data_IF_003224254919
#
_entry.id   IF_003224254919
#
_cell.length_a   1.000
_cell.length_b   1.000
_cell.length_c   1.000
_cell.angle_alpha   90.00
_cell.angle_beta   90.00
_cell.angle_gamma   90.00
#
_symmetry.space_group_name_H-M   'P 1'
#
loop_
_entity.id
_entity.type
_entity.pdbx_description
1 polymer ?
#
# COMPACT_ATOMS: atom_id res chain seq x y z
N UNK A 1 -6.17 35.25 -40.22
CA UNK A 1 -8.00 34.40 -40.34
C UNK A 1 -8.38 33.02 -40.55
N UNK A 2 -8.47 32.59 -41.76
CA UNK A 2 -8.41 31.56 -42.58
C UNK A 2 -7.34 30.27 -42.05
N UNK A 3 -6.11 30.77 -41.95
CA UNK A 3 -4.60 29.67 -41.23
C UNK A 3 -4.79 29.72 -40.01
N UNK A 4 -5.17 30.72 -38.90
CA UNK A 4 -5.25 30.45 -37.76
C UNK A 4 -6.31 29.64 -37.07
N UNK A 5 -7.67 29.57 -37.91
CA UNK A 5 -8.39 28.79 -37.56
C UNK A 5 -8.44 27.39 -37.65
N UNK A 6 -7.67 27.10 -38.81
CA UNK A 6 -6.98 25.83 -39.57
C UNK A 6 -5.87 25.29 -38.41
N UNK A 7 -5.37 25.81 -37.71
CA UNK A 7 -4.43 25.51 -36.83
C UNK A 7 -5.07 25.34 -35.22
N UNK A 8 -5.67 26.03 -34.97
CA UNK A 8 -7.05 25.86 -33.75
C UNK A 8 -7.48 24.29 -34.10
N UNK A 9 -8.27 24.17 -35.29
CA UNK A 9 -8.84 23.16 -35.35
C UNK A 9 -8.11 21.49 -35.54
N UNK A 10 -6.66 21.75 -36.17
CA UNK A 10 -5.59 20.75 -35.50
C UNK A 10 -5.18 20.43 -34.80
N UNK A 11 -5.50 21.44 -33.58
CA UNK A 11 -4.79 21.01 -32.23
C UNK A 11 -5.83 20.48 -31.59
N UNK A 12 -6.99 21.37 -32.02
CA UNK A 12 -7.80 20.89 -31.06
C UNK A 12 -8.77 19.31 -31.11
N UNK A 13 -8.30 18.84 -32.71
CA UNK A 13 -8.31 17.13 -33.44
C UNK A 13 -6.80 16.53 -32.90
N UNK A 14 -5.78 17.16 -32.81
CA UNK A 14 -4.99 16.34 -31.46
C UNK A 14 -5.41 16.41 -30.64
N UNK A 15 -6.20 16.98 -29.72
CA UNK A 15 -6.11 16.77 -28.40
C UNK A 15 -7.46 15.79 -28.30
N UNK A 16 -8.23 15.71 -29.18
CA UNK A 16 -9.32 14.53 -29.39
C UNK A 16 -8.64 13.71 -29.63
N UNK A 17 -7.65 13.11 -30.57
CA UNK A 17 -6.87 12.37 -30.94
C UNK A 17 -5.86 11.55 -29.52
N UNK A 18 -5.67 12.35 -28.55
CA UNK A 18 -4.55 12.18 -27.28
C UNK A 18 -5.85 10.94 -26.35
N UNK A 19 -6.70 12.26 -25.68
CA UNK A 19 -7.81 11.85 -25.02
C UNK A 19 -8.32 10.13 -25.56
N UNK A 20 -9.03 10.23 -26.94
CA UNK A 20 -9.60 8.84 -27.01
C UNK A 20 -8.51 7.53 -27.06
N UNK A 21 -6.93 8.34 -27.56
CA UNK A 21 -5.92 7.11 -27.12
C UNK A 21 -5.43 6.92 -25.71
N UNK A 22 -5.71 7.74 -24.97
CA UNK A 22 -5.60 8.12 -23.22
C UNK A 22 -6.77 7.10 -22.84
N UNK A 23 -7.71 7.25 -23.08
CA UNK A 23 -8.99 6.27 -22.49
C UNK A 23 -8.95 4.94 -22.76
N UNK A 24 -8.93 5.06 -24.60
CA UNK A 24 -8.65 3.42 -24.98
C UNK A 24 -7.72 2.55 -24.49
N UNK A 25 -6.43 3.50 -24.18
CA UNK A 25 -5.30 3.13 -23.55
C UNK A 25 -5.41 2.27 -22.19
N UNK A 26 -6.20 2.83 -21.07
CA UNK A 26 -6.50 2.65 -19.89
C UNK A 26 -7.75 1.71 -19.66
N UNK A 27 -8.55 1.62 -21.23
CA UNK A 27 -9.18 0.21 -21.58
C UNK A 27 -8.63 -1.36 -21.61
N UNK A 28 -7.97 -0.96 -22.70
CA UNK A 28 -7.26 -1.97 -23.30
C UNK A 28 -6.34 -2.66 -21.82
N UNK A 29 -5.63 -1.69 -21.08
CA UNK A 29 -4.70 -1.99 -19.75
C UNK A 29 -5.17 -2.92 -18.96
N UNK A 30 -7.25 -1.99 -18.95
CA UNK A 30 -7.82 -2.89 -17.95
C UNK A 30 -8.02 -4.34 -18.12
N UNK A 31 -7.78 -5.07 -19.11
CA UNK A 31 -8.26 -6.16 -19.67
C UNK A 31 -6.72 -6.84 -19.82
N UNK A 32 -6.22 -6.53 -20.00
CA UNK A 32 -4.71 -7.08 -19.97
C UNK A 32 -4.13 -7.53 -18.69
N UNK A 33 -4.47 -6.16 -17.47
CA UNK A 33 -4.25 -6.32 -16.40
C UNK A 33 -4.90 -7.85 -15.41
N UNK A 34 -6.28 -7.59 -15.55
CA UNK A 34 -6.85 -8.79 -15.70
C UNK A 34 -6.44 -10.16 -15.58
N UNK A 35 -6.41 -10.65 -16.54
CA UNK A 35 -5.55 -11.58 -16.81
C UNK A 35 -4.40 -11.91 -16.31
N UNK A 36 -3.63 -10.96 -16.28
CA UNK A 36 -2.19 -11.16 -15.60
C UNK A 36 -2.56 -11.01 -14.17
N UNK A 37 -3.29 -10.21 -13.38
CA UNK A 37 -3.67 -10.65 -11.98
C UNK A 37 -4.13 -11.79 -11.86
N UNK A 38 -4.88 -13.01 -12.41
CA UNK A 38 -5.85 -13.90 -12.70
C UNK A 38 -4.44 -14.84 -12.93
N UNK A 39 -3.52 -14.76 -13.17
CA UNK A 39 -2.06 -15.54 -13.22
C UNK A 39 -1.34 -15.61 -11.90
N UNK A 40 -1.51 -14.06 -11.40
CA UNK A 40 -0.50 -14.14 -9.83
C UNK A 40 -1.32 -14.43 -9.09
N UNK A 41 -2.66 -14.34 -8.60
CA UNK A 41 -3.61 -14.37 -7.62
C UNK A 41 -3.44 -16.31 -7.56
N UNK A 42 -3.63 -16.78 -6.23
CA UNK A 42 -3.71 -18.13 -5.45
C UNK A 42 -4.94 -17.95 -5.11
N UNK A 43 -5.58 -17.64 -4.21
CA UNK A 43 -6.44 -17.54 -3.38
C UNK A 43 -7.47 -16.67 -4.24
N UNK A 44 -8.89 -16.89 -3.78
CA UNK A 44 -9.81 -16.40 -3.49
C UNK A 44 -10.74 -16.17 -2.17
N UNK A 45 -10.57 -14.82 -1.91
CA UNK A 45 -11.15 -14.24 -0.29
C UNK A 45 -13.13 -13.95 -0.50
N UNK A 46 -13.78 -14.83 0.48
CA UNK A 46 -15.25 -14.36 -0.16
C UNK A 46 -15.78 -13.12 1.05
N UNK A 47 -15.67 -12.52 -0.19
CA UNK A 47 -16.57 -10.99 0.43
C UNK A 47 -17.41 -11.02 1.37
N UNK A 48 -17.02 -10.39 2.49
CA UNK A 48 -17.78 -10.50 3.64
C UNK A 48 -19.27 -9.59 3.59
N UNK A 49 -20.55 -9.72 4.17
CA UNK A 49 -21.28 -8.69 4.29
C UNK A 49 -22.13 -8.42 2.89
N UNK A 50 -22.02 -8.91 1.84
CA UNK A 50 -22.30 -9.11 0.96
C UNK A 50 -21.36 -8.44 -0.58
N UNK A 51 -20.30 -8.13 0.33
CA UNK A 51 -19.28 -7.67 -0.57
C UNK A 51 -18.39 -8.41 -1.54
N UNK A 52 -18.54 -7.77 -3.03
CA UNK A 52 -17.28 -9.14 -4.05
C UNK A 52 -16.43 -9.88 -3.12
N UNK A 53 -16.17 -11.41 -3.68
CA UNK A 53 -14.77 -11.56 -3.50
C UNK A 53 -13.52 -11.02 -4.00
N UNK A 54 -12.66 -11.12 -3.08
CA UNK A 54 -11.61 -10.49 -3.19
C UNK A 54 -10.04 -11.57 -3.73
N UNK A 55 -9.61 -11.37 -4.56
CA UNK A 55 -8.40 -11.91 -5.33
C UNK A 55 -6.95 -11.64 -4.44
N UNK A 56 -6.38 -12.81 -4.20
CA UNK A 56 -5.46 -12.16 -3.26
C UNK A 56 -4.02 -13.39 -4.09
N UNK A 57 -2.98 -13.06 -3.16
CA UNK A 57 -1.58 -14.38 -3.52
C UNK A 57 -1.61 -14.38 -1.34
N UNK A 58 -1.45 -15.83 -1.15
CA UNK A 58 -1.69 -16.33 0.00
C UNK A 58 -0.23 -17.29 0.11
N UNK A 59 0.62 -16.66 0.83
CA UNK A 59 1.81 -17.98 1.50
C UNK A 59 1.88 -17.71 2.68
N UNK A 60 1.86 -19.13 2.76
CA UNK A 60 2.20 -19.24 4.79
C UNK A 60 3.45 -20.74 4.37
N UNK A 61 3.97 -20.34 5.97
CA UNK A 61 5.07 -20.75 6.09
C UNK A 61 5.19 -22.57 6.95
N UNK A 62 6.26 -23.34 6.43
CA UNK A 62 6.00 -24.86 6.88
C UNK A 62 6.20 -24.54 8.54
N UNK A 63 5.27 -26.30 8.31
CA UNK A 63 5.02 -26.58 10.02
C UNK A 63 3.44 -26.41 10.40
N UNK A 64 3.46 -26.50 11.88
CA UNK A 64 2.16 -26.10 12.41
C UNK A 64 1.65 -25.50 12.87
N UNK A 65 1.40 -24.44 12.52
CA UNK A 65 0.98 -22.83 13.44
C UNK A 65 0.59 -23.10 14.53
N UNK A 66 -0.42 -21.94 15.41
CA UNK A 66 -0.83 -20.69 14.83
C UNK A 66 0.47 -19.83 14.45
N UNK A 67 0.61 -19.32 13.38
CA UNK A 67 1.33 -18.21 13.21
C UNK A 67 1.05 -16.59 13.10
N UNK A 68 2.45 -16.05 13.15
CA UNK A 68 1.31 -14.02 13.01
C UNK A 68 1.31 -14.35 11.55
N UNK A 69 0.61 -13.21 11.58
CA UNK A 69 0.02 -13.04 10.13
C UNK A 69 0.32 -11.30 9.77
N UNK A 70 0.29 -11.30 8.49
CA UNK A 70 0.70 -10.40 7.79
C UNK A 70 -0.42 -9.91 6.29
N UNK A 71 -0.95 -8.95 6.58
CA UNK A 71 -1.98 -8.34 5.40
C UNK A 71 -1.03 -7.57 4.33
N UNK A 72 -0.30 -7.85 3.38
CA UNK A 72 0.58 -6.85 2.59
C UNK A 72 -0.33 -6.65 1.30
N UNK A 73 -0.15 -5.11 1.28
CA UNK A 73 -0.70 -3.96 0.67
C UNK A 73 0.08 -3.74 -0.61
N UNK A 74 -0.19 -3.69 -1.59
CA UNK A 74 0.83 -3.47 -2.88
C UNK A 74 0.56 -1.75 -2.78
N UNK A 75 1.46 -1.12 -3.87
CA UNK A 75 2.25 -0.12 -4.71
C UNK A 75 0.42 0.53 -5.55
N UNK A 76 0.81 1.38 -6.56
CA UNK A 76 -0.50 1.64 -6.85
C UNK A 76 -0.54 1.27 -8.21
N UNK A 77 0.36 0.25 -8.29
CA UNK A 77 0.19 -0.54 -9.34
C UNK A 77 -0.44 -1.70 -9.73
N UNK A 78 -1.03 -2.13 -8.72
CA UNK A 78 -1.62 -3.31 -8.32
C UNK A 78 -0.93 -4.56 -7.69
N UNK A 79 -1.82 -5.49 -7.20
CA UNK A 79 -0.98 -6.97 -7.37
C UNK A 79 0.14 -7.59 -8.48
N UNK A 80 1.33 -7.58 -7.84
CA UNK A 80 2.05 -7.76 -9.02
C UNK A 80 3.59 -8.54 -8.34
N UNK A 81 4.51 -8.92 -9.44
CA UNK A 81 5.69 -9.79 -9.07
C UNK A 81 6.45 -9.33 -7.75
N UNK A 82 6.68 -8.04 -7.83
CA UNK A 82 7.80 -7.69 -6.33
C UNK A 82 6.95 -7.68 -5.52
N UNK A 83 5.32 -7.77 -5.31
CA UNK A 83 4.77 -7.79 -3.92
C UNK A 83 4.20 -9.45 -3.65
N UNK A 84 4.63 -10.31 -4.72
CA UNK A 84 4.70 -11.56 -4.08
C UNK A 84 5.39 -12.00 -3.49
N UNK A 85 6.87 -11.33 -3.95
CA UNK A 85 8.86 -12.06 -3.39
C UNK A 85 8.73 -11.70 -2.73
N UNK A 86 7.93 -9.76 -2.27
CA UNK A 86 8.02 -9.86 -0.52
C UNK A 86 7.22 -10.41 0.38
N UNK A 87 5.88 -11.01 -0.48
CA UNK A 87 5.27 -12.01 0.46
C UNK A 87 5.42 -12.86 0.58
N UNK A 88 5.97 -13.80 -0.66
CA UNK A 88 6.82 -14.97 -0.11
C UNK A 88 8.72 -14.76 0.87
N UNK A 89 9.18 -13.86 0.88
CA UNK A 89 10.36 -13.32 1.77
C UNK A 89 9.27 -13.29 2.83
N UNK A 90 8.54 -12.15 3.43
CA UNK A 90 8.10 -12.17 4.49
C UNK A 90 7.68 -13.61 5.37
N UNK A 91 7.55 -15.01 4.50
CA UNK A 91 6.58 -16.05 4.79
C UNK A 91 8.21 -16.90 5.13
N UNK A 92 9.36 -16.80 4.52
CA UNK A 92 10.61 -17.12 4.64
C UNK A 92 10.75 -17.07 5.95
N UNK A 93 10.16 -15.82 6.76
CA UNK A 93 10.73 -15.49 8.14
C UNK A 93 9.31 -15.85 9.29
N UNK A 94 8.69 -16.74 8.65
CA UNK A 94 7.60 -17.32 9.75
C UNK A 94 6.09 -16.57 9.46
N UNK A 95 5.82 -15.62 8.48
CA UNK A 95 4.69 -15.20 8.69
C UNK A 95 3.38 -15.79 7.91
N UNK A 96 2.28 -15.54 8.24
CA UNK A 96 1.69 -15.99 7.66
C UNK A 96 1.24 -15.27 6.34
N UNK A 97 1.09 -15.07 5.25
CA UNK A 97 1.01 -13.52 4.30
C UNK A 97 0.46 -14.27 3.91
N UNK A 98 -0.55 -12.82 3.92
CA UNK A 98 -1.87 -12.37 2.27
C UNK A 98 -1.68 -11.06 1.38
N UNK A 99 -1.43 -11.19 0.52
CA UNK A 99 -1.38 -9.76 -0.47
C UNK A 99 -2.63 -9.85 -1.21
N UNK A 100 -3.72 -9.03 -0.96
CA UNK A 100 -4.94 -8.80 -1.42
C UNK A 100 -4.50 -7.63 -2.66
N UNK A 101 -5.49 -8.27 -3.21
CA UNK A 101 -5.98 -7.05 -5.02
C UNK A 101 -7.07 -6.46 -4.14
N UNK A 102 -6.23 -5.00 -3.94
CA UNK A 102 -7.26 -4.05 -3.67
C UNK A 102 -8.41 -3.10 -4.40
N UNK A 103 -8.01 -3.72 -6.05
CA UNK A 103 -8.21 -2.78 -7.28
C UNK A 103 -9.61 -3.71 -8.08
N UNK A 104 -10.04 -4.58 -7.14
CA UNK A 104 -10.96 -5.40 -7.70
C UNK A 104 -10.84 -5.66 -9.32
N UNK A 105 -9.84 -6.26 -9.59
CA UNK A 105 -9.71 -7.33 -10.75
C UNK A 105 -8.51 -6.82 -11.92
N UNK A 106 -7.47 -5.51 -10.93
CA UNK A 106 -6.64 -5.50 -12.32
C UNK A 106 -5.43 -5.20 -11.69
N UNK A 107 -4.30 -5.12 -12.41
CA UNK A 107 -3.48 -4.62 -12.65
C UNK A 107 -2.01 -4.46 -12.98
N UNK A 108 -1.57 -3.40 -13.31
CA UNK A 108 -0.83 -2.87 -14.73
C UNK A 108 0.87 -2.09 -13.81
N UNK A 109 1.46 -2.11 -15.30
CA UNK A 109 2.62 -1.08 -15.43
C UNK A 109 2.13 -0.18 -16.00
N UNK A 110 1.26 0.43 -16.55
CA UNK A 110 1.10 1.54 -16.98
C UNK A 110 0.24 2.58 -16.59
N UNK A 111 0.91 3.95 -16.22
CA UNK A 111 0.90 5.22 -15.47
C UNK A 111 -0.54 5.57 -15.05
N UNK A 112 -1.15 6.22 -16.24
CA UNK A 112 -2.02 6.04 -16.32
C UNK A 112 -3.53 5.95 -16.13
N UNK A 113 -3.24 4.12 -16.40
CA UNK A 113 -3.96 3.25 -15.75
C UNK A 113 -3.75 3.37 -14.53
N UNK A 114 -2.66 3.00 -13.78
CA UNK A 114 -2.13 3.14 -12.77
C UNK A 114 -2.57 4.39 -11.73
N UNK A 115 -3.11 5.33 -11.95
CA UNK A 115 -3.59 6.85 -11.58
C UNK A 115 -4.80 6.13 -11.63
N UNK A 116 -5.63 6.26 -12.17
CA UNK A 116 -7.04 5.74 -13.01
C UNK A 116 -7.75 4.78 -11.58
N UNK A 117 -6.95 3.78 -11.04
CA UNK A 117 -7.31 3.15 -10.08
C UNK A 117 -7.38 3.47 -9.06
N UNK A 118 -6.00 4.12 -8.66
CA UNK A 118 -6.08 4.61 -7.35
C UNK A 118 -6.93 6.04 -7.05
N UNK A 119 -7.74 6.79 -8.02
CA UNK A 119 -8.26 7.40 -8.16
C UNK A 119 -9.71 7.33 -7.86
N UNK A 120 -9.82 5.92 -8.78
CA UNK A 120 -11.44 5.09 -8.76
C UNK A 120 -11.45 4.23 -7.78
N UNK A 121 -10.63 3.96 -6.85
CA UNK A 121 -11.16 3.32 -5.88
C UNK A 121 -11.34 4.03 -4.35
N UNK A 122 -12.30 4.66 -3.67
CA UNK A 122 -12.35 5.39 -2.67
C UNK A 122 -12.10 4.37 -1.37
N UNK A 123 -10.90 4.97 -0.47
CA UNK A 123 -11.23 3.99 0.95
C UNK A 123 -11.87 3.21 2.20
N UNK A 124 -13.47 3.75 1.74
CA UNK A 124 -14.49 2.79 2.20
C UNK A 124 -14.82 1.42 1.67
N UNK A 125 -14.02 1.31 0.18
CA UNK A 125 -14.00 0.23 -0.29
C UNK A 125 -13.06 -0.67 -0.30
N UNK A 126 -12.07 -0.06 -0.11
CA UNK A 126 -10.70 -0.85 0.29
C UNK A 126 -11.07 -1.65 1.67
N UNK A 127 -11.49 -0.61 2.56
CA UNK A 127 -11.28 -1.28 3.93
C UNK A 127 -12.72 -2.41 3.93
N UNK A 128 -13.73 -2.10 3.25
CA UNK A 128 -14.48 -3.45 3.28
C UNK A 128 -14.32 -5.03 2.33
N UNK A 129 -13.07 -4.59 1.19
CA UNK A 129 -12.02 -5.48 0.78
C UNK A 129 -11.24 -5.90 1.91
N UNK A 130 -10.80 -5.13 2.65
CA UNK A 130 -9.73 -5.62 3.81
C UNK A 130 -10.22 -6.03 5.12
N UNK A 131 -11.66 -5.74 5.87
CA UNK A 131 -12.44 -6.38 6.07
C UNK A 131 -12.79 -8.03 5.89
N UNK A 132 -13.30 -8.26 4.74
CA UNK A 132 -12.95 -9.43 4.29
C UNK A 132 -12.13 -10.38 4.26
N UNK A 133 -10.72 -9.50 3.88
CA UNK A 133 -9.33 -10.43 4.32
C UNK A 133 -8.97 -10.64 5.28
N UNK A 134 -9.95 -9.43 6.64
CA UNK A 134 -9.09 -10.08 7.78
C UNK A 134 -9.91 -11.06 8.63
N UNK A 135 -11.29 -11.22 8.40
CA UNK A 135 -12.50 -12.21 8.28
C UNK A 135 -11.46 -13.68 8.17
N UNK A 136 -11.19 -13.45 6.52
CA UNK A 136 -10.95 -14.69 6.33
C UNK A 136 -9.85 -15.07 6.75
N UNK A 137 -8.52 -14.25 7.24
CA UNK A 137 -7.24 -14.13 7.69
C UNK A 137 -7.46 -15.30 9.13
N UNK A 138 -8.55 -14.30 10.02
CA UNK A 138 -8.86 -14.98 11.45
C UNK A 138 -9.28 -16.24 11.47
N UNK A 139 -10.08 -16.58 10.42
CA UNK A 139 -10.92 -18.19 9.75
C UNK A 139 -9.76 -19.35 9.70
N UNK A 140 -8.42 -18.52 9.52
CA UNK A 140 -7.72 -19.94 9.49
C UNK A 140 -6.81 -20.63 10.68
N UNK A 141 -7.07 -22.06 10.68
CA UNK A 141 -6.64 -22.72 11.66
C UNK A 141 -5.12 -22.44 12.29
N UNK A 142 -4.04 -21.75 11.27
CA UNK A 142 -3.07 -22.12 11.17
C UNK A 142 -2.84 -20.59 11.53
N UNK A 143 -3.71 -19.50 11.87
CA UNK A 143 -3.18 -18.45 12.40
C UNK A 143 -3.58 -17.57 13.65
N UNK A 144 -2.66 -17.04 14.36
CA UNK A 144 -2.95 -16.32 15.36
C UNK A 144 -4.01 -15.35 15.70
N UNK A 145 -5.02 -15.24 15.94
CA UNK A 145 -6.15 -13.79 15.39
C UNK A 145 -5.17 -12.82 16.34
N UNK A 146 -4.48 -13.12 17.41
CA UNK A 146 -4.61 -11.19 18.30
C UNK A 146 -2.79 -11.16 17.76
N UNK A 147 -2.08 -11.81 16.42
CA UNK A 147 -1.21 -11.50 16.37
C UNK A 147 -1.01 -11.15 14.62
N UNK A 148 -2.12 -10.19 14.14
CA UNK A 148 -2.11 -9.72 12.63
C UNK A 148 -1.89 -8.14 12.61
N UNK A 149 -0.73 -7.90 11.78
CA UNK A 149 -0.56 -6.83 11.16
C UNK A 149 -0.69 -6.59 9.82
N UNK A 150 -0.68 -5.14 9.84
CA UNK A 150 -0.77 -4.90 8.23
C UNK A 150 0.61 -3.72 7.68
N UNK A 151 1.36 -4.42 6.69
CA UNK A 151 2.13 -3.80 6.15
C UNK A 151 1.84 -2.88 4.33
N UNK A 152 1.98 -2.09 4.21
CA UNK A 152 1.60 -1.46 3.01
C UNK A 152 3.04 -0.50 2.43
N UNK A 153 3.16 -0.28 0.95
CA UNK A 153 4.20 0.22 -0.21
C UNK A 153 3.59 1.38 -0.63
N UNK A 154 3.72 2.73 -0.13
CA UNK A 154 3.65 3.84 -1.32
C UNK A 154 1.99 3.79 -1.03
N UNK A 155 1.04 3.76 -1.88
CA UNK A 155 -0.53 3.77 -2.32
C UNK A 155 -1.05 3.13 -0.85
N UNK A 156 -0.14 1.48 -1.05
CA UNK A 156 -0.48 0.76 0.21
C UNK A 156 -0.14 0.99 1.45
N UNK A 157 1.07 1.64 2.04
CA UNK A 157 1.37 2.62 2.96
C UNK A 157 0.21 3.31 3.72
N UNK A 158 -0.35 3.95 2.44
CA UNK A 158 -1.58 5.26 2.83
C UNK A 158 -2.61 3.91 3.15
N UNK A 159 -3.09 2.99 2.76
CA UNK A 159 -4.12 2.44 2.83
C UNK A 159 -3.88 1.81 4.05
N UNK A 160 -2.66 1.05 4.30
CA UNK A 160 -2.55 0.47 5.85
C UNK A 160 -2.87 1.14 6.70
N UNK A 161 -2.26 2.59 6.48
CA UNK A 161 -2.49 3.72 7.91
C UNK A 161 -4.20 3.64 7.99
N UNK A 162 -5.05 3.81 6.91
CA UNK A 162 -6.41 4.26 6.79
C UNK A 162 -6.81 3.00 7.63
N UNK A 163 -6.37 1.81 7.08
CA UNK A 163 -7.45 0.68 7.68
C UNK A 163 -7.25 0.34 9.05
N UNK A 164 -6.19 0.61 9.67
CA UNK A 164 -5.44 0.07 11.20
C UNK A 164 -6.58 1.83 12.01
N UNK A 165 -7.03 2.75 11.24
CA UNK A 165 -7.54 3.10 11.83
C UNK A 165 -9.03 3.05 12.14
N UNK A 166 -9.43 2.34 10.61
CA UNK A 166 -10.60 1.51 10.82
C UNK A 166 -10.81 0.40 12.16
N UNK A 167 -9.65 -0.97 11.62
CA UNK A 167 -10.10 -1.84 12.14
C UNK A 167 -8.98 -2.25 13.68
N UNK A 168 -9.80 -1.92 14.47
CA UNK A 168 -9.51 -1.74 16.10
C UNK A 168 -8.71 -3.25 16.20
N UNK A 169 -8.37 -4.32 15.71
CA UNK A 169 -8.11 -5.74 15.81
C UNK A 169 -6.56 -5.84 15.61
N UNK A 170 -5.86 -4.95 14.63
CA UNK A 170 -5.05 -5.31 14.26
C UNK A 170 -3.50 -5.12 15.45
N UNK A 171 -2.68 -5.78 15.59
CA UNK A 171 -1.72 -5.91 16.06
C UNK A 171 -0.46 -4.57 16.33
N UNK A 172 -0.26 -4.77 14.72
CA UNK A 172 1.04 -3.33 14.32
C UNK A 172 0.48 -2.92 12.78
N UNK A 173 1.01 -1.67 12.84
CA UNK A 173 1.21 -1.14 11.42
C UNK A 173 2.35 -0.76 10.97
N UNK A 174 2.80 -1.37 9.71
CA UNK A 174 3.94 -0.64 9.11
C UNK A 174 3.41 -0.22 7.99
N UNK A 175 4.23 1.22 7.76
CA UNK A 175 3.83 2.04 6.58
C UNK A 175 4.84 2.14 6.07
N UNK A 176 5.36 2.11 4.65
CA UNK A 176 6.29 2.48 3.74
C UNK A 176 6.26 3.84 2.86
N UNK A 177 6.93 4.50 3.03
CA UNK A 177 6.46 5.57 2.10
C UNK A 177 4.93 6.08 1.60
N UNK A 178 4.11 5.98 2.73
CA UNK A 178 2.80 6.37 2.39
C UNK A 178 2.49 7.67 2.87
N UNK A 179 1.17 8.21 2.37
CA UNK A 179 0.84 9.76 2.46
C UNK A 179 0.88 9.55 4.01
N UNK A 180 0.89 10.54 4.53
CA UNK A 180 0.46 10.36 6.10
C UNK A 180 -0.82 11.02 6.71
N UNK A 181 -1.34 10.56 7.73
CA UNK A 181 -2.12 11.12 8.74
C UNK A 181 -1.65 12.18 10.20
N UNK A 182 -1.85 12.79 10.06
CA UNK A 182 -1.25 14.07 11.08
C UNK A 182 -2.24 14.46 12.38
N UNK A 183 -3.52 14.57 12.30
CA UNK A 183 -4.07 14.90 13.13
C UNK A 183 -4.30 13.79 14.63
N UNK A 184 -3.55 14.10 15.49
CA UNK A 184 -3.49 13.70 16.79
C UNK A 184 -4.82 12.77 17.08
N UNK A 185 -6.29 13.35 17.11
CA UNK A 185 -7.48 12.96 17.91
C UNK A 185 -7.64 12.04 16.75
N UNK A 186 -7.43 11.85 15.31
CA UNK A 186 -7.70 10.85 14.47
C UNK A 186 -6.58 9.69 15.03
N UNK A 187 -5.35 9.63 14.69
CA UNK A 187 -4.60 9.02 15.22
C UNK A 187 -3.96 8.03 16.80
N UNK A 188 -5.20 8.58 17.13
CA UNK A 188 -5.85 7.31 18.75
C UNK A 188 -6.52 6.77 17.88
N UNK A 189 -6.44 6.40 17.24
CA UNK A 189 -7.78 5.04 17.17
C UNK A 189 -6.50 3.70 16.60
N UNK A 190 -5.34 4.16 16.44
CA UNK A 190 -4.38 3.23 15.82
C UNK A 190 -4.63 2.14 16.91
N UNK A 191 -4.93 0.72 16.59
CA UNK A 191 -4.62 -0.28 17.91
C UNK A 191 -3.78 -0.50 18.51
N UNK A 192 -2.35 -0.37 17.70
CA UNK A 192 -1.05 -0.85 17.95
C UNK A 192 -0.05 0.08 17.65
N UNK A 193 1.11 0.01 18.08
CA UNK A 193 2.15 0.46 17.53
C UNK A 193 2.46 0.57 15.77
N UNK A 194 3.01 1.56 15.04
CA UNK A 194 3.68 2.37 13.93
C UNK A 194 4.76 2.00 13.78
N UNK A 195 5.46 1.65 12.59
CA UNK A 195 6.69 1.85 12.52
C UNK A 195 6.21 2.43 10.69
N UNK A 196 6.95 3.82 10.39
CA UNK A 196 6.49 4.21 9.00
C UNK A 196 7.95 4.37 8.84
N UNK A 197 9.01 4.17 7.70
CA UNK A 197 9.70 3.96 6.74
C UNK A 197 9.56 5.02 5.42
N UNK A 198 10.61 6.14 5.49
CA UNK A 198 10.54 7.46 4.20
C UNK A 198 11.67 7.30 3.65
N UNK A 199 11.52 7.97 2.84
CA UNK A 199 12.82 8.16 2.07
C UNK A 199 13.12 9.59 1.75
N UNK A 200 14.68 10.17 2.58
CA UNK A 200 15.24 11.72 2.23
C UNK A 200 14.67 12.74 1.41
N UNK A 201 14.78 11.89 0.09
CA UNK A 201 14.76 12.40 -1.17
C UNK A 201 13.36 12.57 -1.89
N UNK A 202 12.56 12.07 -1.15
CA UNK A 202 10.63 11.65 -1.81
C UNK A 202 10.59 13.37 -2.08
N UNK A 203 9.81 13.16 -3.03
CA UNK A 203 9.48 14.61 -3.28
C UNK A 203 7.82 14.81 -3.33
N UNK A 204 7.75 13.55 -2.84
CA UNK A 204 5.73 13.14 -2.70
C UNK A 204 5.56 13.41 -1.15
N UNK A 205 6.66 13.16 0.06
CA UNK A 205 6.19 13.35 1.22
C UNK A 205 7.59 14.10 1.58
N UNK A 206 6.93 15.19 2.11
CA UNK A 206 8.07 16.42 2.45
C UNK A 206 8.37 15.76 3.63
N UNK A 207 9.55 16.24 4.39
CA UNK A 207 10.32 16.42 5.36
C UNK A 207 9.59 16.75 6.83
N UNK A 208 8.51 17.37 6.68
CA UNK A 208 7.37 18.61 7.16
C UNK A 208 6.41 17.65 7.38
N UNK A 209 5.59 17.38 6.70
CA UNK A 209 4.76 15.75 6.66
C UNK A 209 5.03 14.81 7.43
N UNK A 210 6.58 14.28 7.32
CA UNK A 210 6.93 13.47 8.32
C UNK A 210 6.94 13.77 9.92
N UNK A 211 7.56 14.96 9.76
CA UNK A 211 7.68 15.76 11.40
C UNK A 211 6.20 15.64 11.64
N UNK A 212 5.32 16.09 10.80
CA UNK A 212 4.16 16.34 11.50
C UNK A 212 3.37 14.96 11.89
N UNK A 213 3.83 14.21 10.51
CA UNK A 213 3.10 12.45 11.33
C UNK A 213 3.29 12.79 12.54
N UNK A 214 4.79 12.03 12.66
CA UNK A 214 5.69 11.70 14.18
C UNK A 214 5.14 12.54 15.55
N UNK A 215 5.10 14.10 15.08
CA UNK A 215 4.32 14.71 16.31
C UNK A 215 3.09 14.22 16.54
N UNK A 216 2.24 14.42 15.22
CA UNK A 216 0.81 13.58 15.83
C UNK A 216 0.48 12.22 16.49
N UNK A 217 1.25 11.25 16.19
CA UNK A 217 1.67 10.08 17.26
C UNK A 217 2.37 10.15 18.32
N UNK A 218 2.58 11.43 18.26
CA UNK A 218 3.55 11.40 19.68
C UNK A 218 2.40 12.37 20.65
N UNK A 219 1.73 12.97 20.38
CA UNK A 219 0.33 13.83 20.90
C UNK A 219 -0.60 12.86 21.19
N UNK A 220 -0.98 11.78 19.81
CA UNK A 220 -1.94 10.61 20.32
C UNK A 220 -1.57 9.62 21.14
N UNK A 221 -0.05 9.60 21.81
CA UNK A 221 -0.07 9.07 22.46
C UNK A 221 0.47 7.01 22.04
N UNK A 222 0.50 6.80 21.05
CA UNK A 222 0.89 5.99 19.99
C UNK A 222 1.98 5.77 20.08
N UNK A 223 2.33 4.26 20.46
CA UNK A 223 3.94 3.83 20.43
C UNK A 223 4.24 3.57 18.62
N UNK A 224 5.53 4.35 18.49
CA UNK A 224 5.68 4.81 17.29
C UNK A 224 7.87 4.76 16.71
N UNK A 225 7.78 4.35 15.84
CA UNK A 225 8.68 4.48 14.93
C UNK A 225 8.70 4.68 13.87
N UNK A 226 9.91 6.40 13.56
CA UNK A 226 9.96 7.05 12.67
C UNK A 226 11.10 6.78 11.85
N UNK A 227 11.14 6.20 10.95
CA UNK A 227 12.83 6.20 10.20
C UNK A 227 12.76 7.26 8.27
N UNK A 228 13.52 7.92 8.66
CA UNK A 228 13.86 8.59 7.40
C UNK A 228 15.43 8.17 7.00
N UNK A 229 15.50 7.48 5.76
CA UNK A 229 16.25 6.81 4.77
C UNK A 229 17.07 8.29 4.37
N UNK A 230 17.88 8.92 4.72
CA UNK A 230 18.59 9.91 3.55
C UNK A 230 18.86 9.35 2.12
N UNK A 231 18.71 10.53 1.33
CA UNK A 231 19.15 10.57 0.03
C UNK A 231 18.02 9.26 -0.93
N UNK A 232 17.75 8.79 -0.14
CA UNK A 232 16.42 7.57 -0.51
C UNK A 232 14.88 8.19 -1.59
N UNK A 233 15.00 8.36 -2.54
CA UNK A 233 13.76 8.28 -3.64
C UNK A 233 12.33 7.62 -2.52
N UNK A 234 11.30 8.36 -3.77
CA UNK A 234 9.91 7.46 -3.04
C UNK A 234 10.56 5.80 -3.51
N UNK A 235 9.46 5.21 -3.34
CA UNK A 235 9.66 3.63 -3.39
C UNK A 235 10.92 2.83 -3.41
N UNK A 236 11.98 3.61 -2.61
CA UNK A 236 13.11 2.48 -2.95
C UNK A 236 13.26 1.16 -2.42
N UNK A 237 12.11 0.65 -1.87
CA UNK A 237 12.30 -0.56 -1.12
C UNK A 237 11.69 -1.57 -2.51
N UNK A 238 12.23 -2.33 -3.42
CA UNK A 238 11.45 -2.20 -4.67
C UNK A 238 11.24 -3.52 -4.80
N UNK A 239 12.29 -4.55 -4.88
CA UNK A 239 11.97 -6.20 -4.91
C UNK A 239 12.64 -6.86 -3.89
N UNK A 240 12.48 -8.56 -3.89
CA UNK A 240 13.04 -9.38 -2.90
C UNK A 240 14.75 -9.27 -3.08
N UNK A 241 14.85 -9.56 -4.77
CA UNK A 241 16.49 -9.91 -4.81
C UNK A 241 17.43 -8.21 -4.59
N UNK A 242 16.63 -7.33 -4.99
CA UNK A 242 17.30 -5.97 -4.56
C UNK A 242 17.48 -6.01 -2.74
N UNK A 243 16.28 -6.43 -2.26
CA UNK A 243 16.53 -6.68 -0.39
C UNK A 243 17.50 -7.48 -0.14
N UNK A 244 17.48 -8.67 -0.72
CA UNK A 244 18.17 -9.73 -0.18
C UNK A 244 20.00 -9.11 -0.58
N UNK A 245 20.07 -8.25 -1.88
CA UNK A 245 21.42 -7.78 -1.90
C UNK A 245 22.02 -6.60 -1.04
N UNK A 246 21.17 -6.37 -0.05
CA UNK A 246 21.71 -5.46 0.93
C UNK A 246 21.53 -3.71 0.73
N UNK A 247 22.03 -3.09 1.37
CA UNK A 247 22.44 -2.01 1.40
C UNK A 247 20.80 -1.02 1.93
N UNK A 248 20.53 0.03 1.70
CA UNK A 248 19.26 0.57 2.55
C UNK A 248 18.26 0.03 2.39
N UNK A 249 18.02 -0.60 0.95
CA UNK A 249 16.53 -1.73 0.97
C UNK A 249 16.34 -2.64 2.10
N UNK A 250 17.97 -3.69 2.23
CA UNK A 250 17.93 -4.56 3.30
C UNK A 250 17.87 -4.27 4.66
N UNK A 251 18.45 -2.71 4.86
CA UNK A 251 18.28 -2.12 6.28
C UNK A 251 16.89 -1.68 6.50
N UNK A 252 16.30 -1.67 5.62
CA UNK A 252 14.49 -1.42 6.07
C UNK A 252 13.88 -1.82 5.89
N UNK A 253 13.88 -3.50 5.14
CA UNK A 253 13.07 -4.44 5.67
C UNK A 253 13.55 -5.37 6.95
N UNK A 254 14.86 -4.89 7.05
CA UNK A 254 15.27 -5.84 8.64
C UNK A 254 14.71 -4.81 9.26
N UNK A 255 14.83 -3.60 9.43
CA UNK A 255 13.96 -2.59 10.35
C UNK A 255 12.02 -3.11 10.47
N UNK A 256 12.16 -3.36 9.33
CA UNK A 256 10.38 -4.02 9.36
C UNK A 256 10.30 -5.46 10.08
N UNK A 257 11.22 -5.92 10.11
CA UNK A 257 11.12 -7.45 10.44
C UNK A 257 11.41 -7.30 11.89
N UNK A 258 12.60 -6.84 12.52
CA UNK A 258 12.79 -6.41 13.70
C UNK A 258 11.37 -5.90 14.76
N UNK A 259 10.95 -4.97 14.05
CA UNK A 259 9.46 -4.49 14.61
C UNK A 259 8.46 -5.76 14.60
N UNK A 260 8.61 -6.10 13.53
CA UNK A 260 7.08 -6.93 13.38
C UNK A 260 7.66 -8.40 14.21
N UNK A 261 8.81 -8.79 14.69
CA UNK A 261 8.96 -9.92 15.78
C UNK A 261 8.79 -9.24 16.71
N UNK A 262 9.62 -8.17 17.48
CA UNK A 262 9.27 -7.47 18.58
C UNK A 262 7.34 -7.22 18.83
N UNK A 263 6.82 -7.28 17.95
CA UNK A 263 5.20 -6.92 18.46
C UNK A 263 4.73 -8.06 17.58
N UNK A 264 4.75 -9.05 17.29
CA UNK A 264 3.99 -9.92 16.99
C UNK A 264 4.75 -11.74 17.53
N UNK A 265 5.86 -11.70 17.46
CA UNK A 265 6.67 -13.07 17.89
C UNK A 265 6.98 -12.79 19.74
N UNK A 266 7.02 -11.54 20.18
CA UNK A 266 7.70 -11.34 21.22
C UNK A 266 6.90 -10.33 22.22
N UNK A 267 5.85 -10.05 21.62
CA UNK A 267 4.39 -8.91 22.37
C UNK A 267 3.82 -9.65 23.10
N UNK A 268 3.24 -9.14 24.02
CA UNK A 268 2.11 -8.87 24.45
C UNK A 268 0.74 -8.26 23.80
N UNK A 269 -0.09 -8.80 23.11
CA UNK A 269 -1.45 -8.44 22.57
C UNK A 269 -2.07 -7.10 22.92
N UNK A 270 -1.99 -6.52 21.62
CA UNK A 270 -2.93 -5.01 22.09
C UNK A 270 -3.83 -4.46 22.31
N UNK A 271 -4.22 -3.41 22.65
CA UNK A 271 -5.52 -2.77 23.36
C UNK A 271 -6.60 -2.51 22.88
N UNK A 272 -7.53 -2.77 22.77
CA UNK A 272 -8.91 -2.42 21.69
C UNK A 272 -9.46 -1.68 21.64
N UNK A 273 -8.83 -0.22 20.92
CA UNK A 273 -10.08 0.90 20.74
C UNK A 273 -11.29 0.91 19.68
N UNK A 274 -11.93 2.03 20.09
CA UNK A 274 -13.02 2.16 19.23
C UNK A 274 -13.16 2.66 17.87
N UNK A 275 -13.22 2.25 16.82
CA UNK A 275 -12.67 3.07 15.30
C UNK A 275 -13.58 4.67 15.38
N UNK A 276 -13.01 5.56 14.95
CA UNK A 276 -13.33 6.99 14.70
C UNK A 276 -13.67 7.47 13.55
N UNK A 277 -14.22 8.42 12.63
CA UNK A 277 -14.23 8.77 11.53
C UNK A 277 -13.33 9.71 11.41
N UNK A 278 -12.12 9.67 9.90
CA UNK A 278 -10.99 10.05 9.99
C UNK A 278 -11.27 10.92 8.49
N UNK A 279 -10.05 11.55 7.98
CA UNK A 279 -10.66 12.48 6.64
C UNK A 279 -10.36 11.17 5.68
N UNK A 280 -11.01 10.52 4.91
CA UNK A 280 -10.64 9.72 3.63
C UNK A 280 -10.55 10.45 2.53
N UNK A 281 -10.10 12.42 2.21
CA UNK A 281 -10.17 13.38 1.42
C UNK A 281 -8.99 12.44 0.13
N UNK A 282 -9.34 12.31 -0.79
CA UNK A 282 -7.86 12.11 -1.47
C UNK A 282 -6.49 13.14 -1.82
N UNK A 283 -5.40 12.48 -1.36
CA UNK A 283 -4.43 13.73 -1.40
C UNK A 283 -3.46 13.88 -2.75
N UNK A 284 -4.81 14.73 -3.34
CA UNK A 284 -4.35 14.95 -4.69
C UNK A 284 -2.82 15.55 -5.01
N UNK A 285 -2.42 16.46 -4.33
CA UNK A 285 -0.62 16.70 -3.89
C UNK A 285 0.30 15.71 -4.38
N UNK A 286 0.15 14.40 -3.22
CA UNK A 286 0.46 13.21 -2.52
C UNK A 286 0.88 12.25 -4.46
N UNK A 287 -0.25 12.44 -5.03
CA UNK A 287 -0.29 11.47 -6.00
C UNK A 287 0.37 11.90 -7.48
N UNK A 288 -0.14 13.32 -7.29
CA UNK A 288 0.52 14.01 -8.60
C UNK A 288 2.15 14.41 -8.58
N UNK A 289 2.28 14.34 -7.15
CA UNK A 289 4.29 14.76 -7.24
C UNK A 289 4.63 13.14 -7.36
N UNK A 290 3.95 12.13 -6.98
CA UNK A 290 4.13 10.85 -6.96
C UNK A 290 4.39 10.29 -8.69
N UNK A 291 3.07 10.91 -9.98
CA UNK A 291 3.10 10.93 -10.97
C UNK A 291 4.25 11.51 -11.77
N UNK A 292 4.77 12.40 -11.10
CA UNK A 292 5.92 13.39 -11.64
C UNK A 292 7.00 12.51 -11.31
N UNK A 293 7.00 12.19 -10.33
CA UNK A 293 8.55 11.47 -9.75
C UNK A 293 8.93 9.49 -10.83
N UNK A 294 7.85 9.05 -10.84
CA UNK A 294 7.45 8.28 -12.02
C UNK A 294 7.88 8.62 -13.40
N UNK A 295 7.27 9.68 -13.84
CA UNK A 295 7.31 9.70 -15.14
C UNK A 295 8.63 10.64 -15.59
N UNK A 296 9.20 11.44 -14.59
CA UNK A 296 10.61 12.38 -14.81
C UNK A 296 11.51 12.36 -13.79
N UNK A 297 11.48 11.32 -12.71
CA UNK A 297 12.57 11.27 -11.64
C UNK A 297 13.63 10.18 -12.33
N UNK A 298 13.48 9.14 -12.85
CA UNK A 298 14.21 8.39 -13.28
C UNK A 298 15.74 9.29 -14.07
N UNK A 299 15.21 10.29 -14.76
CA UNK A 299 16.49 10.91 -15.32
C UNK A 299 17.32 11.21 -14.59
N UNK A 300 18.05 11.41 -13.58
CA UNK A 300 18.48 12.47 -12.62
C UNK A 300 19.96 11.18 -12.33
N UNK A 301 19.54 10.36 -12.37
CA UNK A 301 20.48 8.53 -12.08
C UNK A 301 20.94 7.77 -13.07
N UNK A 302 21.99 8.43 -13.68
CA UNK A 302 23.19 8.16 -14.60
C UNK A 302 24.55 9.03 -14.74
#
# INVERSE_FOLDING_TARGET
MKLLKRFIYGFLLLLVALVVFLVGSIFVDSILGSDRLMSLANAIIPGANGEPDVLAYVAKPDGEGPFPAVIMIHEFFGLNESIIGKTEGLTEDGYYVIAPDTFRGSTTSWIPRAIYQVISTPQERVNADLDSVYAWLASQPEVDTNRIAIVGFCYGGRASLLYSLHNNKLAATVVFYGSPETDPEVLKSLPGPLLGIFGGADVSISQEDIKAFEDGLQAAGVPHEITVYEGQPHAFVTDMESIRTGGVQGQAWAQMLDFLDMNLKNGSSGQNGEGIAYNTAFPWRYYAMLVYEHAFGSASHH
#
